data_IF_005921054347
#
_entry.id   IF_005921054347
#
_cell.length_a   1.000
_cell.length_b   1.000
_cell.length_c   1.000
_cell.angle_alpha   90.00
_cell.angle_beta   90.00
_cell.angle_gamma   90.00
#
_symmetry.space_group_name_H-M   'P 1'
#
loop_
_entity.id
_entity.type
_entity.pdbx_description
1 polymer ?
#
# COMPACT_ATOMS: atom_id res chain seq x y z
N UNK A 1 -7.94 1.16 -17.52
CA UNK A 1 -7.91 1.36 -16.15
C UNK A 1 -6.29 1.67 -15.41
N UNK A 2 -6.56 3.19 -14.62
CA UNK A 2 -5.35 3.16 -14.17
C UNK A 2 -5.81 3.50 -12.89
N UNK A 3 -4.62 3.67 -12.07
CA UNK A 3 -4.46 3.50 -10.75
C UNK A 3 -3.72 5.16 -10.37
N UNK A 4 -4.02 5.53 -9.21
CA UNK A 4 -3.30 6.76 -8.78
C UNK A 4 -2.83 6.41 -7.38
N UNK A 5 -1.59 6.57 -7.12
CA UNK A 5 -0.43 6.73 -5.63
C UNK A 5 -0.81 7.75 -4.84
N UNK A 6 -1.33 7.98 -3.78
CA UNK A 6 -0.88 9.33 -2.96
C UNK A 6 0.05 9.28 -1.51
N UNK A 7 0.78 9.44 -1.45
CA UNK A 7 1.90 9.79 0.09
C UNK A 7 1.19 10.59 0.93
N UNK A 8 1.15 10.14 1.73
CA UNK A 8 0.32 10.46 2.70
C UNK A 8 1.77 10.44 3.89
N UNK A 9 2.15 11.41 3.87
CA UNK A 9 3.34 12.27 4.87
C UNK A 9 2.89 13.74 5.16
N UNK A 10 2.88 13.82 6.59
CA UNK A 10 2.73 15.49 6.94
C UNK A 10 3.44 16.15 6.84
N UNK A 11 4.56 16.36 6.76
CA UNK A 11 5.99 17.32 6.67
C UNK A 11 6.08 17.48 5.34
N UNK A 12 5.99 16.56 4.22
CA UNK A 12 6.72 16.46 3.05
C UNK A 12 6.04 17.87 2.34
N UNK A 13 7.02 18.49 1.35
CA UNK A 13 6.33 19.44 0.70
C UNK A 13 5.79 18.50 -0.51
N UNK A 14 4.75 19.27 -1.35
CA UNK A 14 3.96 18.71 -2.40
C UNK A 14 4.92 18.29 -3.74
N UNK A 15 6.61 18.63 -4.10
CA UNK A 15 7.18 18.88 -4.68
C UNK A 15 7.65 17.48 -4.25
N UNK A 16 8.13 16.89 -3.12
CA UNK A 16 8.64 16.11 -2.38
C UNK A 16 7.80 14.56 -2.75
N UNK A 17 6.18 15.04 -2.10
CA UNK A 17 5.23 13.87 -2.30
C UNK A 17 5.18 13.25 -3.84
N UNK A 18 5.24 14.36 -4.60
CA UNK A 18 4.64 14.27 -6.36
C UNK A 18 6.06 13.13 -6.70
N UNK A 19 7.06 13.19 -6.83
CA UNK A 19 8.77 12.62 -7.27
C UNK A 19 8.45 11.74 -6.24
N UNK A 20 7.88 11.33 -4.91
CA UNK A 20 8.32 9.85 -3.93
C UNK A 20 7.09 8.89 -4.75
N UNK A 21 5.72 10.09 -5.45
CA UNK A 21 4.14 9.40 -5.43
C UNK A 21 4.88 8.05 -7.14
N UNK A 22 5.67 9.42 -8.13
CA UNK A 22 6.22 8.87 -9.37
C UNK A 22 7.00 8.16 -8.88
N UNK A 23 8.50 7.89 -8.23
CA UNK A 23 9.22 6.62 -8.06
C UNK A 23 8.32 5.44 -7.35
N UNK A 24 7.39 5.10 -6.67
CA UNK A 24 6.35 4.47 -6.41
C UNK A 24 5.60 3.67 -7.49
N UNK A 25 5.10 4.70 -7.83
CA UNK A 25 4.68 4.11 -8.95
C UNK A 25 5.15 3.58 -10.28
N UNK A 26 6.02 3.40 -10.45
CA UNK A 26 7.44 3.28 -11.79
C UNK A 26 7.89 2.18 -11.08
N UNK A 27 8.22 1.73 -9.66
CA UNK A 27 8.65 0.64 -9.37
C UNK A 27 7.81 -0.67 -8.94
N UNK A 28 6.53 0.07 -8.59
CA UNK A 28 5.33 -0.55 -8.88
C UNK A 28 4.91 -1.41 -9.98
N UNK A 29 4.81 -0.60 -10.85
CA UNK A 29 4.84 -0.69 -12.39
C UNK A 29 5.73 -1.61 -13.25
N UNK A 30 7.15 -1.56 -12.72
CA UNK A 30 8.08 -2.62 -13.19
C UNK A 30 8.27 -3.90 -12.28
N UNK A 31 7.46 -3.75 -11.48
CA UNK A 31 7.82 -5.09 -10.47
C UNK A 31 6.65 -6.07 -11.04
N UNK A 32 5.19 -5.47 -11.13
CA UNK A 32 4.10 -6.40 -11.44
C UNK A 32 3.50 -6.56 -12.71
N UNK A 33 4.51 -5.67 -14.05
CA UNK A 33 4.16 -5.88 -15.55
C UNK A 33 3.31 -4.72 -16.03
N UNK A 34 3.28 -3.77 -14.91
CA UNK A 34 2.56 -2.37 -15.48
C UNK A 34 1.24 -2.56 -14.76
N UNK A 35 0.40 -1.34 -14.96
CA UNK A 35 -0.84 -1.02 -14.93
C UNK A 35 -2.11 -2.36 -14.38
N UNK A 36 -1.70 -2.71 -15.55
CA UNK A 36 -2.91 -4.24 -14.97
C UNK A 36 -2.32 -5.13 -14.07
N UNK A 37 -1.22 -5.13 -14.10
CA UNK A 37 -0.62 -6.69 -12.71
C UNK A 37 -0.79 -5.89 -11.92
N UNK A 38 -0.57 -4.61 -11.21
CA UNK A 38 -0.82 -3.75 -10.03
C UNK A 38 -2.17 -3.89 -9.78
N UNK A 39 -3.03 -4.00 -10.64
CA UNK A 39 -4.66 -3.42 -10.44
C UNK A 39 -4.88 -5.47 -9.88
N UNK A 40 -4.41 -6.85 -10.44
CA UNK A 40 -4.93 -7.47 -10.25
C UNK A 40 -4.04 -8.11 -8.65
N UNK A 41 -2.63 -7.74 -8.62
CA UNK A 41 -2.27 -8.01 -7.75
C UNK A 41 -3.20 -7.10 -6.20
N UNK A 42 -3.36 -6.00 -6.22
CA UNK A 42 -4.28 -5.06 -5.51
C UNK A 42 -5.93 -5.81 -5.11
N UNK A 43 -6.22 -5.95 -6.61
CA UNK A 43 -7.53 -6.65 -5.85
C UNK A 43 -7.16 -8.36 -5.23
N UNK A 44 -6.61 -8.87 -5.65
CA UNK A 44 -5.85 -10.27 -4.98
C UNK A 44 -5.81 -10.14 -3.77
N UNK A 45 -5.00 -8.93 -3.23
CA UNK A 45 -4.81 -9.00 -2.06
C UNK A 45 -5.90 -8.02 -0.92
N UNK A 46 -6.83 -7.45 -1.59
CA UNK A 46 -8.09 -6.78 -1.17
C UNK A 46 -9.16 -7.86 -0.67
N UNK A 47 -8.83 -8.83 -1.89
CA UNK A 47 -10.06 -10.38 -1.59
C UNK A 47 -9.39 -11.04 -0.21
N UNK A 48 -8.02 -10.75 -0.49
CA UNK A 48 -7.23 -11.97 0.36
C UNK A 48 -7.44 -11.34 1.92
N UNK A 49 -7.45 -9.95 2.66
CA UNK A 49 -7.84 -9.15 3.75
C UNK A 49 -9.01 -9.25 4.04
N UNK A 50 -10.43 -9.14 3.14
CA UNK A 50 -11.46 -9.37 3.23
C UNK A 50 -12.25 -10.99 3.37
N UNK A 51 -11.49 -11.93 2.93
CA UNK A 51 -12.28 -13.14 3.09
C UNK A 51 -11.58 -13.67 4.52
N UNK A 52 -12.91 -14.75 5.15
CA UNK A 52 -12.69 -14.53 6.52
C UNK A 52 -12.99 -16.63 6.31
N UNK A 53 -12.39 -16.88 5.43
CA UNK A 53 -12.64 -18.75 4.83
C UNK A 53 -10.88 -18.62 4.53
N UNK A 54 -11.02 -20.29 3.77
CA UNK A 54 -9.98 -20.33 3.01
C UNK A 54 -9.18 -19.79 1.57
N UNK A 55 -8.50 -18.99 1.24
CA UNK A 55 -8.33 -18.65 0.31
C UNK A 55 -7.68 -19.09 -0.51
N UNK A 56 -8.16 -19.03 -2.00
CA UNK A 56 -7.56 -20.10 -3.13
C UNK A 56 -5.59 -19.83 -3.06
N UNK A 57 -5.02 -21.01 -3.29
CA UNK A 57 -3.57 -20.59 -3.83
C UNK A 57 -3.21 -19.91 -4.22
N UNK A 58 -3.89 -20.00 -5.46
CA UNK A 58 -3.32 -18.82 -6.93
C UNK A 58 -3.67 -17.83 -6.55
N UNK A 59 -5.06 -17.16 -5.27
CA UNK A 59 -5.59 -15.73 -5.31
C UNK A 59 -4.12 -15.52 -4.31
N UNK A 60 -3.80 -16.20 -2.88
CA UNK A 60 -2.50 -16.05 -1.79
C UNK A 60 -1.44 -15.50 -2.66
N UNK A 61 -1.23 -16.16 -3.65
CA UNK A 61 0.33 -15.80 -4.65
C UNK A 61 0.66 -14.73 -5.00
N UNK A 62 -0.74 -14.40 -5.50
CA UNK A 62 -1.01 -12.89 -6.71
C UNK A 62 -1.16 -12.38 -5.39
N UNK A 63 -1.40 -11.73 -4.23
CA UNK A 63 -1.31 -11.55 -3.06
C UNK A 63 0.02 -10.78 -2.40
N UNK A 64 0.20 -11.76 -2.30
CA UNK A 64 1.90 -11.80 -1.73
C UNK A 64 2.61 -11.34 -2.73
N UNK A 65 2.59 -11.70 -3.96
CA UNK A 65 3.67 -10.75 -5.29
C UNK A 65 3.12 -9.25 -4.71
N UNK A 66 1.91 -8.84 -4.71
CA UNK A 66 1.69 -7.71 -5.03
C UNK A 66 2.53 -6.51 -3.29
N UNK A 67 2.04 -7.61 -2.19
CA UNK A 67 2.92 -7.17 -1.01
C UNK A 67 4.46 -6.76 -1.10
N UNK A 68 4.94 -8.01 -1.81
CA UNK A 68 6.31 -7.56 -1.88
C UNK A 68 6.91 -6.61 -2.84
N UNK A 69 5.74 -6.24 -3.98
CA UNK A 69 6.48 -5.37 -5.16
C UNK A 69 6.11 -4.24 -4.07
N UNK A 70 4.89 -3.75 -3.27
CA UNK A 70 4.50 -3.20 -2.67
C UNK A 70 5.30 -2.08 -2.10
N UNK A 71 6.19 -3.53 -0.82
CA UNK A 71 7.06 -2.98 0.10
C UNK A 71 8.20 -2.73 -0.39
N UNK A 72 8.47 -3.18 -1.33
CA UNK A 72 9.96 -3.15 -2.40
C UNK A 72 9.88 -1.49 -2.66
N UNK A 73 9.27 -1.09 -3.73
CA UNK A 73 8.62 -0.15 -4.29
C UNK A 73 8.79 0.99 -2.80
N UNK A 74 8.25 0.62 -1.88
CA UNK A 74 7.83 1.45 -0.93
C UNK A 74 9.54 2.25 -0.04
N UNK A 75 10.02 1.16 -0.20
CA UNK A 75 11.82 0.82 0.32
C UNK A 75 12.93 1.92 -0.53
N UNK A 76 12.24 1.83 -1.99
CA UNK A 76 12.83 2.59 -2.77
C UNK A 76 12.04 4.12 -2.81
N UNK A 77 11.00 4.37 -2.90
CA UNK A 77 10.42 5.13 -3.05
C UNK A 77 10.84 6.49 -1.99
N UNK A 78 10.91 5.96 -0.34
CA UNK A 78 11.25 6.98 0.34
C UNK A 78 12.81 6.67 0.88
N UNK A 79 14.00 5.93 -0.10
CA UNK A 79 14.81 5.84 0.19
C UNK A 79 16.03 7.11 0.81
N UNK A 80 15.67 8.30 0.23
CA UNK A 80 15.97 10.06 0.39
C UNK A 80 15.33 10.99 1.39
N UNK A 81 13.82 9.44 2.12
CA UNK A 81 12.80 10.69 2.68
C UNK A 81 12.95 10.28 4.11
N UNK A 82 12.88 11.26 5.18
CA UNK A 82 12.78 10.84 6.70
C UNK A 82 11.46 10.11 6.87
N UNK A 83 10.94 8.96 7.20
CA UNK A 83 10.13 8.02 6.79
C UNK A 83 10.03 8.26 8.62
N UNK A 84 8.33 8.37 9.26
CA UNK A 84 7.88 8.03 10.53
C UNK A 84 6.95 7.00 10.25
N UNK A 85 6.34 6.28 11.07
CA UNK A 85 5.44 5.30 11.03
C UNK A 85 4.06 5.49 10.53
N UNK A 86 3.85 6.83 10.48
CA UNK A 86 2.38 7.18 9.77
C UNK A 86 2.69 7.37 8.37
N UNK A 87 4.08 7.51 7.71
CA UNK A 87 3.95 7.34 6.36
C UNK A 87 3.95 6.13 5.58
N UNK A 88 2.80 6.54 4.26
CA UNK A 88 2.56 5.48 3.81
C UNK A 88 2.05 5.60 2.32
N UNK A 89 2.32 5.00 1.48
CA UNK A 89 1.32 5.10 0.36
C UNK A 89 0.18 4.62 0.34
N UNK A 90 -0.66 5.28 -0.54
CA UNK A 90 -2.16 4.71 -0.85
C UNK A 90 -2.15 4.49 -2.29
N UNK A 91 -3.17 3.13 -3.05
CA UNK A 91 -3.07 2.97 -3.90
C UNK A 91 -4.40 2.46 -3.99
N UNK A 92 -5.24 3.70 -4.95
CA UNK A 92 -6.16 3.29 -5.55
C UNK A 92 -6.84 3.21 -6.89
N UNK A 93 -6.95 2.21 -7.40
CA UNK A 93 -7.80 2.41 -8.31
C UNK A 93 -8.56 3.31 -8.98
N UNK A 94 -8.52 3.69 -10.40
CA UNK A 94 -9.48 4.60 -10.55
C UNK A 94 -10.93 4.33 -11.38
N UNK A 95 -11.48 4.15 -9.97
CA UNK A 95 -13.18 3.63 -10.63
C UNK A 95 -13.84 4.95 -11.09
N UNK A 96 -14.35 4.99 -12.26
CA UNK A 96 -14.59 5.61 -12.78
C UNK A 96 -15.95 6.84 -12.15
N UNK A 97 -15.00 8.27 -12.07
CA UNK A 97 -15.96 9.00 -11.79
C UNK A 97 -17.15 9.00 -10.87
N UNK A 98 -17.38 8.85 -9.28
CA UNK A 98 -18.58 8.74 -8.88
C UNK A 98 -18.69 8.66 -7.66
N UNK A 99 -17.79 9.28 -6.54
CA UNK A 99 -18.22 9.76 -5.14
C UNK A 99 -17.07 10.85 -4.42
N UNK A 100 -17.72 11.72 -4.53
CA UNK A 100 -17.05 12.54 -3.07
C UNK A 100 -16.86 12.26 -2.00
N UNK A 101 -15.90 11.48 -1.37
CA UNK A 101 -15.43 11.66 0.28
C UNK A 101 -14.55 12.11 0.63
N UNK A 102 -14.57 13.19 1.15
CA UNK A 102 -13.56 14.04 1.80
C UNK A 102 -12.92 13.20 3.15
N UNK A 103 -11.97 12.96 3.57
CA UNK A 103 -11.27 12.07 4.56
C UNK A 103 -11.35 12.15 5.95
N UNK A 104 -12.11 11.65 6.91
CA UNK A 104 -12.06 11.54 8.00
C UNK A 104 -12.06 10.34 8.53
N UNK A 105 -10.98 10.01 9.57
CA UNK A 105 -10.92 9.18 10.53
C UNK A 105 -10.80 7.40 10.45
N UNK A 106 -9.96 6.91 10.21
CA UNK A 106 -9.44 6.02 11.06
C UNK A 106 -7.35 5.87 11.49
N UNK A 107 -7.42 6.49 12.36
CA UNK A 107 -7.86 5.41 14.10
C UNK A 107 -6.60 4.48 14.03
N UNK A 108 -5.27 5.78 14.77
CA UNK A 108 -4.01 5.01 15.31
C UNK A 108 -4.21 3.91 16.32
N UNK A 109 -3.94 2.70 15.34
CA UNK A 109 -3.55 1.35 16.60
C UNK A 109 -2.31 1.37 17.04
N UNK A 110 -1.84 1.94 17.87
CA UNK A 110 -0.64 1.72 18.95
C UNK A 110 -0.83 0.53 19.19
N UNK A 111 -0.08 -0.87 18.62
CA UNK A 111 0.55 -1.95 19.63
C UNK A 111 1.73 -1.63 19.97
N UNK A 112 1.62 -1.32 21.24
CA UNK A 112 2.35 -1.46 22.29
C UNK A 112 2.11 -3.28 22.66
N UNK A 113 3.63 -4.07 21.82
CA UNK A 113 3.70 -5.40 22.80
C UNK A 113 4.09 -5.12 24.14
N UNK A 114 3.77 -5.14 25.01
CA UNK A 114 4.58 -5.04 26.88
C UNK A 114 3.79 -6.70 26.85
N UNK A 115 5.24 -7.47 27.52
CA UNK A 115 5.54 -8.61 28.53
C UNK A 115 4.25 -9.12 28.79
N UNK A 116 4.31 -10.94 27.88
CA UNK A 116 3.50 -12.19 28.94
C UNK A 116 5.17 -12.65 29.47
N UNK A 117 5.24 -13.07 30.62
CA UNK A 117 6.13 -13.44 30.76
C UNK A 117 5.59 -14.90 31.06
N UNK A 118 5.86 -16.20 30.43
CA UNK A 118 5.84 -17.75 30.96
C UNK A 118 6.34 -17.91 32.22
N UNK A 119 5.34 -18.31 33.38
CA UNK A 119 5.86 -19.04 34.03
C UNK A 119 5.50 -20.13 33.96
N UNK A 120 7.58 -21.62 34.63
CA UNK A 120 7.29 -22.52 34.30
C UNK A 120 6.41 -23.27 35.48
#
# INVERSE_FOLDING_TARGET
MFYTVTLHHSDASAALRQEAEARYRRALDAALGGTHGVLMGWHAWQTAEHLLGELPEETWRVARRWLIAAEAARRAALADIECTDATYFEVLPATGAGHVGSPSARGSATATASGIVARS
#
